data_IF_311364914321
#
_entry.id   IF_311364914321
#
_cell.length_a   1.000
_cell.length_b   1.000
_cell.length_c   1.000
_cell.angle_alpha   90.00
_cell.angle_beta   90.00
_cell.angle_gamma   90.00
#
_symmetry.space_group_name_H-M   'P 1'
#
loop_
_entity.id
_entity.type
_entity.pdbx_description
1 polymer ?
#
# COMPACT_ATOMS: atom_id res chain seq x y z
N UNK A 1 -10.17 -7.68 3.84
CA UNK A 1 -8.59 -8.97 2.74
C UNK A 1 -9.88 -9.93 1.70
N UNK A 2 -9.62 -10.73 2.49
CA UNK A 2 -10.27 -12.16 2.21
C UNK A 2 -12.11 -12.12 0.89
N UNK A 3 -12.58 -11.20 2.00
CA UNK A 3 -14.14 -10.95 0.57
C UNK A 3 -13.68 -10.24 -0.25
N UNK A 4 -13.36 -9.22 -0.28
CA UNK A 4 -12.96 -8.70 -1.78
C UNK A 4 -12.27 -10.13 -2.79
N UNK A 5 -11.22 -10.70 -2.31
CA UNK A 5 -10.79 -11.50 -3.26
C UNK A 5 -11.75 -12.51 -3.36
N UNK A 6 -12.81 -12.84 -2.69
CA UNK A 6 -13.92 -13.89 -3.17
C UNK A 6 -14.51 -13.18 -4.04
N UNK A 7 -15.58 -12.16 -3.78
CA UNK A 7 -15.84 -11.66 -4.99
C UNK A 7 -15.33 -11.14 -6.22
N UNK A 8 -14.17 -10.71 -6.71
CA UNK A 8 -13.53 -10.92 -7.78
C UNK A 8 -13.47 -11.94 -8.33
N UNK A 9 -13.10 -13.61 -7.72
CA UNK A 9 -12.93 -14.43 -8.28
C UNK A 9 -14.34 -15.03 -8.82
N UNK A 10 -16.03 -14.37 -8.26
CA UNK A 10 -16.84 -14.65 -9.06
C UNK A 10 -17.67 -13.86 -10.05
N UNK A 11 -16.87 -12.61 -10.06
CA UNK A 11 -17.00 -11.57 -11.52
C UNK A 11 -15.99 -11.98 -12.49
N UNK A 12 -14.66 -12.50 -12.01
CA UNK A 12 -13.77 -13.17 -13.41
C UNK A 12 -14.16 -14.52 -13.68
N UNK A 13 -14.43 -15.55 -12.72
CA UNK A 13 -15.43 -16.56 -13.36
C UNK A 13 -16.97 -16.28 -14.47
N UNK A 14 -17.24 -15.61 -13.81
CA UNK A 14 -18.41 -15.04 -14.67
C UNK A 14 -18.20 -14.12 -16.05
N UNK A 15 -16.90 -13.81 -15.93
CA UNK A 15 -16.51 -12.97 -17.51
C UNK A 15 -16.08 -13.47 -18.24
N UNK A 16 -15.54 -14.50 -18.51
CA UNK A 16 -14.69 -15.16 -19.68
C UNK A 16 -14.14 -16.62 -19.29
N UNK A 17 -14.48 -17.65 -20.76
CA UNK A 17 -13.64 -19.02 -20.89
C UNK A 17 -11.85 -18.74 -21.51
N UNK A 18 -11.47 -18.02 -20.59
CA UNK A 18 -9.78 -17.29 -20.99
C UNK A 18 -8.96 -17.67 -19.91
N UNK A 19 -8.57 -19.00 -19.96
CA UNK A 19 -7.86 -19.23 -18.86
C UNK A 19 -6.67 -18.30 -18.48
N UNK A 20 -6.01 -17.89 -19.18
CA UNK A 20 -5.06 -16.69 -18.90
C UNK A 20 -5.50 -15.23 -18.32
N UNK A 21 -6.38 -15.15 -18.32
CA UNK A 21 -7.26 -13.67 -17.54
C UNK A 21 -6.73 -13.90 -15.84
N UNK A 22 -6.31 -14.90 -15.06
CA UNK A 22 -6.12 -14.83 -13.83
C UNK A 22 -4.80 -14.14 -13.37
N UNK A 23 -3.52 -14.43 -13.93
CA UNK A 23 -2.10 -13.91 -13.54
C UNK A 23 -2.39 -12.50 -14.19
N UNK A 24 -3.02 -11.80 -14.75
CA UNK A 24 -3.15 -10.77 -15.79
C UNK A 24 -3.60 -9.91 -15.19
N UNK A 25 -5.14 -10.29 -14.32
CA UNK A 25 -6.24 -9.64 -13.08
C UNK A 25 -5.31 -9.51 -12.35
N UNK A 26 -4.81 -10.09 -11.52
CA UNK A 26 -3.83 -10.00 -9.96
C UNK A 26 -2.98 -9.03 -10.59
N UNK A 27 -2.21 -8.94 -11.34
CA UNK A 27 -1.10 -7.99 -11.59
C UNK A 27 -1.42 -6.53 -11.98
N UNK A 28 -2.96 -6.91 -12.90
CA UNK A 28 -3.47 -5.43 -12.95
C UNK A 28 -4.23 -4.68 -11.63
N UNK A 29 -4.84 -5.54 -10.47
CA UNK A 29 -5.52 -4.98 -9.26
C UNK A 29 -3.95 -4.80 -7.62
N UNK A 30 -3.17 -5.40 -8.59
CA UNK A 30 -2.00 -5.00 -7.12
C UNK A 30 -1.31 -3.75 -7.83
N UNK A 31 -1.52 -3.11 -9.63
CA UNK A 31 -0.80 -2.25 -9.63
C UNK A 31 -0.88 -1.12 -9.00
N UNK A 32 -0.17 0.00 -9.01
CA UNK A 32 -0.09 1.36 -8.65
C UNK A 32 -1.22 1.98 -8.50
N UNK A 33 -1.53 2.03 -9.98
CA UNK A 33 -3.33 2.73 -9.93
C UNK A 33 -4.50 2.29 -8.99
N UNK A 34 -4.66 1.02 -8.50
CA UNK A 34 -5.42 0.94 -7.93
C UNK A 34 -5.12 0.50 -6.18
N UNK A 35 -3.56 0.77 -5.73
CA UNK A 35 -3.51 1.04 -4.01
C UNK A 35 -4.25 2.35 -4.12
N UNK A 36 -5.10 2.08 -2.96
CA UNK A 36 -4.99 3.61 -2.27
C UNK A 36 -4.16 4.19 -1.57
N UNK A 37 -3.03 5.05 -2.55
CA UNK A 37 -1.88 6.08 -1.59
C UNK A 37 -2.28 6.30 -0.14
N UNK A 38 -2.02 6.26 0.45
CA UNK A 38 -2.42 6.65 2.03
C UNK A 38 -1.19 7.08 2.30
N UNK A 39 -1.79 8.37 3.10
CA UNK A 39 -0.44 9.80 2.88
C UNK A 39 1.08 9.63 3.24
N UNK A 40 0.83 7.78 3.94
CA UNK A 40 2.78 7.55 4.67
C UNK A 40 3.13 7.10 3.44
N UNK A 41 2.27 6.30 2.05
CA UNK A 41 2.97 5.98 0.96
C UNK A 41 3.35 7.25 0.32
N UNK A 42 2.40 8.10 -0.12
CA UNK A 42 2.72 8.85 -0.84
C UNK A 42 3.71 10.03 -0.43
N UNK A 43 3.73 10.36 1.02
CA UNK A 43 5.23 11.24 1.38
C UNK A 43 7.14 10.29 1.23
N UNK A 44 6.73 8.81 1.27
CA UNK A 44 7.84 8.08 0.79
C UNK A 44 7.84 7.94 -0.93
N UNK A 45 6.99 8.37 -1.58
CA UNK A 45 7.26 8.18 -2.96
C UNK A 45 7.51 9.20 -3.20
N UNK A 46 6.94 10.31 -3.10
CA UNK A 46 7.59 11.90 -3.14
C UNK A 46 8.90 12.14 -3.80
N UNK A 47 8.78 12.33 -5.12
CA UNK A 47 9.84 13.36 -5.63
C UNK A 47 10.28 14.57 -5.29
N UNK A 48 9.35 14.90 -4.33
CA UNK A 48 9.54 16.72 -3.92
C UNK A 48 9.60 16.31 -2.32
N UNK A 49 10.32 17.30 -1.30
CA UNK A 49 10.37 17.30 -0.01
C UNK A 49 8.59 17.12 0.68
N UNK A 50 8.24 16.64 1.52
CA UNK A 50 7.47 16.12 1.84
C UNK A 50 7.93 16.71 3.30
N UNK A 51 6.26 17.47 4.46
CA UNK A 51 6.37 17.13 5.54
C UNK A 51 4.82 16.46 6.05
N UNK A 52 5.41 15.13 7.15
CA UNK A 52 4.46 14.81 7.69
C UNK A 52 3.81 15.39 9.60
N UNK A 53 2.62 15.72 8.98
CA UNK A 53 2.51 16.26 10.33
C UNK A 53 1.80 14.98 11.06
N UNK A 54 1.96 14.36 12.26
CA UNK A 54 1.56 13.11 13.55
C UNK A 54 1.19 13.91 14.66
N UNK A 55 -0.49 13.67 14.87
CA UNK A 55 -0.83 14.08 16.18
C UNK A 55 -1.75 12.65 16.39
N UNK A 56 -1.93 12.76 17.54
CA UNK A 56 -2.64 11.64 18.51
C UNK A 56 -2.10 10.42 18.30
N UNK A 57 -0.44 9.89 18.11
CA UNK A 57 -0.21 8.46 18.00
C UNK A 57 -0.83 7.76 19.03
N UNK A 58 -0.77 8.37 19.99
CA UNK A 58 -1.47 7.33 21.93
C UNK A 58 -2.91 6.69 21.31
N UNK A 59 -3.41 7.56 20.07
CA UNK A 59 -4.92 6.88 19.54
C UNK A 59 -5.06 6.02 18.80
N UNK A 60 -3.94 5.63 17.89
CA UNK A 60 -3.83 4.42 16.93
C UNK A 60 -3.88 3.32 17.67
N UNK A 61 -4.21 2.16 16.74
CA UNK A 61 -4.11 0.84 17.12
C UNK A 61 -2.66 0.54 16.81
N UNK A 62 -2.46 -0.28 18.15
CA UNK A 62 -1.22 -0.81 18.52
C UNK A 62 -0.59 -1.28 17.48
N UNK A 63 -1.36 -1.76 16.39
CA UNK A 63 -0.35 -2.35 15.04
C UNK A 63 -0.19 -1.62 14.21
N UNK A 64 -1.21 -0.09 14.34
CA UNK A 64 -0.98 0.93 13.16
C UNK A 64 0.24 1.91 13.85
N UNK A 65 0.66 1.89 15.09
CA UNK A 65 1.64 2.45 16.12
C UNK A 65 2.73 1.61 15.54
N UNK A 66 2.82 0.73 15.83
CA UNK A 66 3.77 -0.17 15.20
C UNK A 66 4.82 -0.11 13.82
N UNK A 67 3.51 -0.21 13.13
CA UNK A 67 3.90 0.32 11.71
C UNK A 67 4.16 1.63 11.02
N UNK A 68 3.60 2.70 11.71
CA UNK A 68 4.15 3.82 12.03
C UNK A 68 5.76 3.86 11.99
N UNK A 69 6.14 3.65 13.33
CA UNK A 69 7.30 3.28 14.34
C UNK A 69 8.37 2.85 13.18
N UNK A 70 7.97 1.53 12.46
CA UNK A 70 8.48 0.96 11.52
C UNK A 70 9.43 1.73 10.45
N UNK A 71 8.10 2.55 10.12
CA UNK A 71 8.41 3.01 8.70
C UNK A 71 9.08 4.25 9.07
N UNK A 72 9.19 5.08 10.41
CA UNK A 72 9.54 5.92 10.20
C UNK A 72 11.42 5.77 10.64
N UNK A 73 11.60 4.40 11.30
CA UNK A 73 13.01 4.64 11.28
C UNK A 73 14.05 4.14 10.51
N UNK A 74 13.33 3.50 9.13
CA UNK A 74 14.27 3.28 7.77
C UNK A 74 13.37 4.34 6.60
N UNK A 75 12.72 4.73 6.84
CA UNK A 75 11.84 5.41 5.96
C UNK A 75 11.53 4.67 4.51
N UNK A 76 11.32 3.54 4.62
CA UNK A 76 11.13 2.72 3.82
C UNK A 76 9.97 1.92 4.27
N UNK A 77 8.88 1.55 3.03
CA UNK A 77 7.41 0.96 3.18
C UNK A 77 7.73 -0.64 2.59
N UNK A 78 7.64 -1.98 3.49
CA UNK A 78 7.56 -3.04 2.89
C UNK A 78 6.41 -3.43 1.75
N UNK A 79 5.72 -3.75 0.97
CA UNK A 79 4.71 -4.03 0.45
C UNK A 79 4.49 -5.89 -0.24
N UNK A 80 3.74 -6.90 0.55
CA UNK A 80 3.98 -7.84 0.37
C UNK A 80 4.30 -8.54 -1.33
N UNK A 81 3.53 -7.71 -2.15
CA UNK A 81 3.40 -8.10 -3.71
C UNK A 81 4.29 -7.01 -4.56
N UNK A 82 4.51 -5.92 -3.89
CA UNK A 82 5.34 -4.88 -4.51
C UNK A 82 6.75 -4.63 -4.25
N UNK A 83 7.01 -5.43 -3.42
CA UNK A 83 8.42 -5.36 -2.60
C UNK A 83 8.94 -4.52 -2.12
N UNK A 84 10.19 -4.22 -1.54
CA UNK A 84 10.53 -2.71 -0.22
C UNK A 84 10.51 -1.72 -1.01
N UNK A 85 9.78 -0.71 -0.51
CA UNK A 85 9.50 0.76 -1.19
C UNK A 85 10.83 1.86 -0.59
N UNK A 86 11.80 2.36 -0.78
CA UNK A 86 12.15 3.39 0.16
C UNK A 86 12.29 4.86 -0.55
N UNK A 87 12.03 5.64 0.62
CA UNK A 87 11.93 6.88 0.44
C UNK A 87 13.03 7.75 -0.70
N UNK A 88 12.17 8.41 -1.48
CA UNK A 88 13.24 8.65 -2.37
C UNK A 88 13.86 10.49 -1.77
N UNK A 89 12.96 10.97 -1.16
CA UNK A 89 12.84 12.20 -0.32
C UNK A 89 12.76 11.52 0.94
N UNK A 90 13.87 11.89 2.32
CA UNK A 90 13.19 11.45 3.94
C UNK A 90 12.21 12.73 4.50
N UNK A 91 11.40 12.33 4.75
CA UNK A 91 10.13 13.41 5.02
C UNK A 91 10.51 13.98 6.14
N UNK A 92 10.29 15.14 6.60
CA UNK A 92 10.35 16.02 7.59
C UNK A 92 9.43 15.40 8.64
N UNK A 93 9.36 14.68 9.69
CA UNK A 93 8.23 14.55 10.37
C UNK A 93 8.41 15.60 12.00
N UNK A 94 7.31 15.89 12.40
CA UNK A 94 6.80 16.84 13.45
C UNK A 94 5.93 16.05 14.43
#
# INVERSE_FOLDING_TARGET
MELQKQLLRIQAERNSDESNSWEDLEDNIFSDEFLLTRPLLEAIRSDDPVVLLIDEVDRVEIETEALLLEILSDYQVSIPELGTIEAKQIPLVF
#
